data_IF_358806943667
#
_entry.id   IF_358806943667
#
_cell.length_a   1.000
_cell.length_b   1.000
_cell.length_c   1.000
_cell.angle_alpha   90.00
_cell.angle_beta   90.00
_cell.angle_gamma   90.00
#
_symmetry.space_group_name_H-M   'P 1'
#
loop_
_entity.id
_entity.type
_entity.pdbx_description
1 polymer ?
#
# COMPACT_ATOMS: atom_id res chain seq x y z
N UNK A 1 6.63 4.01 -6.24
CA UNK A 1 7.56 2.98 -7.62
C UNK A 1 7.18 3.02 -9.10
N UNK A 2 5.88 3.39 -9.03
CA UNK A 2 5.60 3.56 -10.70
C UNK A 2 5.22 5.37 -10.86
N UNK A 3 5.84 6.03 -10.01
CA UNK A 3 6.39 7.89 -10.15
C UNK A 3 5.45 8.17 -10.86
N UNK A 4 4.44 8.22 -10.44
CA UNK A 4 2.97 9.11 -11.07
C UNK A 4 3.07 10.15 -10.16
N UNK A 5 3.16 11.32 -10.97
CA UNK A 5 3.27 12.64 -10.33
C UNK A 5 2.43 13.32 -9.60
N UNK A 6 1.02 13.07 -9.89
CA UNK A 6 -0.29 13.07 -9.73
C UNK A 6 -0.70 12.35 -8.14
N UNK A 7 -0.24 11.33 -8.04
CA UNK A 7 -0.37 10.39 -7.18
C UNK A 7 0.99 11.25 -5.58
N UNK A 8 2.15 11.06 -6.40
CA UNK A 8 3.16 12.01 -5.66
C UNK A 8 2.59 13.28 -4.86
N UNK A 9 2.17 13.72 -5.41
CA UNK A 9 1.55 14.97 -4.93
C UNK A 9 0.94 14.97 -4.40
N UNK A 10 -0.42 13.90 -4.46
CA UNK A 10 -2.00 13.95 -3.09
C UNK A 10 -1.43 13.58 -1.91
N UNK A 11 -0.01 12.77 -1.87
CA UNK A 11 0.29 11.66 -0.65
C UNK A 11 1.35 13.17 -0.32
N UNK A 12 1.65 13.94 -0.96
CA UNK A 12 2.86 14.78 -0.40
C UNK A 12 1.76 16.13 0.55
N UNK A 13 0.79 16.39 0.18
CA UNK A 13 -0.12 17.56 0.44
C UNK A 13 -1.36 17.01 1.26
N UNK A 14 -1.33 15.62 1.82
CA UNK A 14 -2.01 14.95 2.85
C UNK A 14 -3.52 14.94 2.24
N UNK A 15 -4.06 15.69 1.25
CA UNK A 15 -5.06 14.78 0.14
C UNK A 15 -5.45 12.99 0.36
N UNK A 16 -6.45 13.18 0.69
CA UNK A 16 -7.48 11.39 0.61
C UNK A 16 -7.40 11.32 -1.08
N UNK A 17 -6.39 9.64 -1.02
CA UNK A 17 -6.50 9.49 -2.46
C UNK A 17 -7.43 8.80 -2.69
N UNK A 18 -8.31 8.40 -1.73
CA UNK A 18 -9.73 7.63 -2.45
C UNK A 18 -10.67 8.97 -3.05
N UNK A 19 -10.57 10.37 -2.18
CA UNK A 19 -11.63 11.28 -2.67
C UNK A 19 -10.72 11.82 -3.98
N UNK A 20 -9.24 11.70 -3.91
CA UNK A 20 -8.60 12.62 -5.54
C UNK A 20 -8.35 11.03 -6.45
N UNK A 21 -8.74 9.61 -6.37
CA UNK A 21 -8.79 8.75 -7.52
C UNK A 21 -10.46 8.99 -7.86
N UNK A 22 -11.44 9.07 -6.75
CA UNK A 22 -13.36 9.30 -7.31
C UNK A 22 -12.94 10.65 -8.24
N UNK A 23 -12.70 11.69 -7.71
CA UNK A 23 -12.79 13.28 -8.89
C UNK A 23 -12.07 12.48 -10.15
N UNK A 24 -11.22 11.86 -10.63
CA UNK A 24 -10.68 11.18 -11.83
C UNK A 24 -11.41 10.50 -12.21
N UNK A 25 -11.94 9.56 -11.40
CA UNK A 25 -13.08 8.35 -12.20
C UNK A 25 -14.50 8.67 -12.84
N UNK A 26 -14.34 9.91 -11.76
CA UNK A 26 -16.29 10.00 -11.64
C UNK A 26 -16.36 11.37 -12.57
N UNK A 27 -15.32 11.67 -12.85
CA UNK A 27 -15.07 13.32 -13.17
C UNK A 27 -15.55 14.79 -13.11
N UNK A 28 -15.66 14.58 -11.62
CA UNK A 28 -16.26 15.28 -10.60
C UNK A 28 -15.94 16.57 -9.65
N UNK A 29 -15.86 17.42 -9.13
CA UNK A 29 -15.28 18.46 -8.04
C UNK A 29 -15.15 17.56 -6.78
N UNK A 30 -13.69 18.08 -6.00
CA UNK A 30 -13.51 17.11 -4.64
C UNK A 30 -14.71 17.56 -4.03
N UNK A 31 -15.80 18.44 -3.95
CA UNK A 31 -16.93 19.00 -3.37
C UNK A 31 -18.12 18.21 -3.36
N UNK A 32 -18.35 17.28 -4.31
CA UNK A 32 -18.98 16.90 -5.19
C UNK A 32 -18.64 15.22 -5.11
N UNK A 33 -17.89 14.84 -4.33
CA UNK A 33 -17.68 13.11 -4.12
C UNK A 33 -18.50 12.51 -3.23
N UNK A 34 -19.29 11.87 -3.30
CA UNK A 34 -19.81 11.18 -2.36
C UNK A 34 -19.36 9.91 -1.60
N UNK A 35 -19.74 9.56 -0.31
CA UNK A 35 -19.08 8.71 0.25
C UNK A 35 -19.50 7.24 -0.51
N UNK A 36 -20.11 7.04 -1.70
CA UNK A 36 -20.63 5.60 -2.01
C UNK A 36 -19.36 5.97 -3.20
N UNK A 37 -19.35 7.12 -3.92
CA UNK A 37 -18.09 7.28 -5.12
C UNK A 37 -16.89 7.00 -4.78
N UNK A 38 -16.41 7.75 -3.06
CA UNK A 38 -15.31 7.31 -2.53
C UNK A 38 -15.12 5.77 -2.20
N UNK A 39 -16.18 5.19 -1.68
CA UNK A 39 -15.72 3.56 -1.59
C UNK A 39 -15.35 2.78 -2.78
N UNK A 40 -16.01 3.20 -3.69
CA UNK A 40 -15.67 2.41 -5.21
C UNK A 40 -14.49 3.35 -5.67
N UNK A 41 -13.77 4.24 -5.61
CA UNK A 41 -12.20 4.50 -6.28
C UNK A 41 -11.41 3.86 -5.01
N UNK A 42 -11.67 3.40 -3.54
CA UNK A 42 -11.10 2.82 -2.46
C UNK A 42 -11.16 1.35 -2.88
N UNK A 43 -11.98 1.00 -3.28
CA UNK A 43 -11.92 -0.68 -3.76
C UNK A 43 -10.82 -0.75 -5.06
N UNK A 44 -11.23 -0.11 -6.13
CA UNK A 44 -10.79 0.11 -7.46
C UNK A 44 -9.10 0.31 -7.37
N UNK A 45 -8.93 1.31 -6.04
CA UNK A 45 -7.48 1.26 -5.39
C UNK A 45 -6.83 0.34 -5.34
N UNK A 46 -7.31 -0.53 -4.03
CA UNK A 46 -7.04 -1.77 -4.05
C UNK A 46 -6.72 -2.79 -5.15
N UNK A 47 -8.14 -3.06 -5.16
CA UNK A 47 -8.26 -4.37 -6.63
C UNK A 47 -7.17 -3.93 -8.01
N UNK A 48 -6.84 -2.76 -8.03
CA UNK A 48 -5.53 -2.74 -9.46
C UNK A 48 -4.62 -2.86 -8.70
N UNK A 49 -4.05 -2.43 -7.38
CA UNK A 49 -2.76 -2.92 -6.52
C UNK A 49 -2.35 -4.45 -6.39
N UNK A 50 -3.42 -5.35 -6.13
CA UNK A 50 -3.69 -6.83 -6.01
C UNK A 50 -3.92 -7.39 -7.63
N UNK A 51 -3.91 -6.92 -8.88
CA UNK A 51 -4.48 -6.88 -9.97
C UNK A 51 -5.35 -7.61 -10.01
N UNK A 52 -6.53 -7.09 -9.60
CA UNK A 52 -7.83 -7.61 -9.43
C UNK A 52 -8.16 -7.54 -10.87
N UNK A 53 -9.38 -8.65 -11.46
CA UNK A 53 -10.13 -8.43 -12.75
C UNK A 53 -10.93 -7.56 -12.92
N UNK A 54 -11.76 -7.24 -13.57
CA UNK A 54 -13.05 -6.40 -14.11
C UNK A 54 -13.92 -7.57 -13.19
N UNK A 55 -14.11 -8.61 -13.75
CA UNK A 55 -14.54 -9.65 -12.44
C UNK A 55 -14.79 -9.51 -10.55
N UNK A 56 -13.49 -9.42 -10.24
CA UNK A 56 -13.26 -9.10 -8.86
C UNK A 56 -13.72 -8.32 -8.78
N UNK A 57 -13.68 -7.07 -9.23
CA UNK A 57 -13.95 -6.07 -9.01
C UNK A 57 -15.72 -5.69 -9.06
N UNK A 58 -16.36 -6.39 -10.05
CA UNK A 58 -17.69 -6.41 -9.99
C UNK A 58 -18.03 -7.07 -8.80
N UNK A 59 -17.77 -8.16 -8.26
CA UNK A 59 -18.08 -8.50 -7.22
C UNK A 59 -17.95 -7.78 -6.09
N UNK A 60 -17.24 -7.34 -5.53
CA UNK A 60 -16.94 -6.40 -4.81
C UNK A 60 -17.84 -5.33 -4.47
N UNK A 61 -18.02 -5.04 -5.59
CA UNK A 61 -18.49 -3.73 -5.90
C UNK A 61 -20.08 -4.21 -6.26
N UNK A 62 -20.64 -5.09 -6.91
CA UNK A 62 -21.67 -5.44 -6.72
C UNK A 62 -22.68 -5.13 -7.94
N UNK A 63 -21.51 -4.66 -8.83
CA UNK A 63 -22.11 -3.59 -10.15
C UNK A 63 -21.47 -4.85 -11.39
N UNK A 64 -21.99 -4.41 -12.84
CA UNK A 64 -21.80 -5.16 -13.89
C UNK A 64 -20.23 -5.07 -14.07
N UNK A 65 -20.38 -6.37 -14.78
CA UNK A 65 -18.51 -6.35 -15.00
C UNK A 65 -18.24 -5.37 -16.12
N UNK A 66 -19.16 -4.80 -16.88
CA UNK A 66 -18.95 -4.09 -17.64
C UNK A 66 -18.64 -2.68 -17.49
N UNK A 67 -19.18 -2.09 -16.39
CA UNK A 67 -19.14 -1.21 -15.52
C UNK A 67 -17.80 -0.86 -14.32
N UNK A 68 -17.37 -2.78 -14.30
CA UNK A 68 -16.37 -2.66 -13.24
C UNK A 68 -15.17 -2.55 -14.34
N UNK A 69 -15.09 -2.62 -15.68
CA UNK A 69 -14.11 -2.47 -16.69
C UNK A 69 -14.20 -1.05 -16.98
N UNK A 70 -15.12 -0.19 -17.62
CA UNK A 70 -15.03 0.67 -17.79
C UNK A 70 -13.98 1.91 -16.07
N UNK A 71 -14.60 1.59 -15.10
CA UNK A 71 -13.88 2.30 -13.98
C UNK A 71 -11.95 1.73 -13.77
N UNK A 72 -11.75 0.43 -14.01
CA UNK A 72 -10.38 0.17 -14.27
C UNK A 72 -9.79 0.49 -15.28
N UNK A 73 -10.39 1.13 -16.43
CA UNK A 73 -10.08 1.82 -17.68
C UNK A 73 -9.96 3.32 -17.25
N UNK A 74 -10.98 4.09 -17.07
CA UNK A 74 -10.86 5.22 -16.59
C UNK A 74 -9.47 5.27 -15.86
N UNK A 75 -9.55 4.52 -14.66
CA UNK A 75 -8.29 4.93 -13.27
C UNK A 75 -6.87 4.72 -13.85
N UNK A 76 -6.91 3.63 -15.27
CA UNK A 76 -5.81 3.76 -15.94
C UNK A 76 -5.08 4.76 -16.64
N UNK A 77 -6.30 5.31 -17.32
CA UNK A 77 -6.00 6.13 -18.01
C UNK A 77 -5.98 8.08 -17.30
N UNK A 78 -6.47 7.91 -15.81
CA UNK A 78 -6.00 8.88 -14.90
C UNK A 78 -4.45 8.93 -14.55
N UNK A 79 -4.44 7.30 -14.62
CA UNK A 79 -2.68 7.39 -13.76
C UNK A 79 -2.01 6.12 -14.67
N UNK A 80 -1.39 6.85 -15.88
CA UNK A 80 -0.83 6.31 -16.60
C UNK A 80 0.31 5.22 -16.13
N UNK A 81 0.94 5.98 -15.55
CA UNK A 81 2.23 5.60 -15.00
C UNK A 81 1.98 4.09 -14.32
N UNK A 82 1.16 4.05 -13.54
CA UNK A 82 1.11 3.16 -12.83
C UNK A 82 0.50 1.70 -13.63
N UNK A 83 0.22 2.19 -14.54
CA UNK A 83 -0.47 0.91 -15.64
C UNK A 83 1.24 0.38 -16.34
N UNK A 84 1.55 1.23 -16.64
CA UNK A 84 3.26 1.12 -16.99
C UNK A 84 3.94 0.59 -16.47
N UNK A 85 4.24 0.90 -14.86
CA UNK A 85 4.57 0.48 -13.73
C UNK A 85 4.02 -1.54 -13.18
N UNK A 86 2.67 -1.39 -13.87
CA UNK A 86 2.51 -3.14 -13.88
C UNK A 86 2.81 -3.61 -14.71
N UNK A 87 3.00 -3.30 -16.13
CA UNK A 87 3.43 -4.26 -17.04
C UNK A 87 4.52 -4.14 -17.22
N UNK A 88 5.35 -3.46 -16.85
CA UNK A 88 6.89 -3.54 -16.64
C UNK A 88 7.19 -4.55 -15.46
N UNK A 89 6.86 -4.81 -14.86
CA UNK A 89 6.81 -5.81 -13.48
C UNK A 89 6.60 -7.08 -13.72
N UNK A 90 5.94 -7.37 -14.65
CA UNK A 90 5.41 -8.17 -15.29
C UNK A 90 6.47 -8.67 -16.59
N UNK A 91 6.55 -7.75 -17.22
CA UNK A 91 7.37 -8.50 -18.59
C UNK A 91 9.15 -8.31 -18.31
N UNK A 92 8.99 -7.96 -16.98
CA UNK A 92 10.80 -7.80 -16.45
C UNK A 92 10.69 -9.61 -15.79
N UNK A 93 9.70 -9.93 -14.81
CA UNK A 93 9.26 -11.03 -14.33
C UNK A 93 9.28 -12.34 -15.17
N UNK A 94 8.81 -11.85 -16.51
CA UNK A 94 8.64 -13.16 -17.59
C UNK A 94 10.44 -13.16 -18.07
N UNK A 95 11.23 -12.44 -18.28
CA UNK A 95 12.35 -12.33 -18.46
C UNK A 95 13.02 -13.00 -17.24
N UNK A 96 12.78 -12.80 -16.16
CA UNK A 96 14.30 -13.49 -15.26
C UNK A 96 13.63 -13.91 -13.77
N UNK A 97 11.96 -14.46 -14.32
CA UNK A 97 11.56 -15.41 -13.33
C UNK A 97 11.71 -15.28 -12.02
N UNK A 98 11.76 -13.84 -11.32
CA UNK A 98 11.49 -13.02 -10.27
C UNK A 98 11.00 -11.39 -10.24
N UNK A 99 10.87 -11.34 -9.06
CA UNK A 99 10.54 -10.30 -9.19
C UNK A 99 11.36 -9.51 -7.70
N UNK A 100 11.49 -7.99 -7.28
CA UNK A 100 12.18 -7.66 -6.33
C UNK A 100 11.70 -6.52 -5.47
N UNK A 101 11.70 -6.06 -4.05
CA UNK A 101 11.34 -5.14 -3.50
C UNK A 101 12.26 -3.66 -3.11
N UNK A 102 11.87 -3.10 -2.54
CA UNK A 102 12.57 -2.10 -2.95
C UNK A 102 13.94 -1.79 -2.12
N UNK A 103 13.75 -2.85 -0.93
CA UNK A 103 15.57 -3.29 -0.92
C UNK A 103 15.97 -4.43 -1.31
N UNK A 104 15.37 -4.79 -2.22
CA UNK A 104 16.11 -5.72 -3.30
C UNK A 104 15.88 -7.68 -2.88
N UNK A 105 15.00 -7.62 -1.93
CA UNK A 105 14.34 -8.87 -1.30
C UNK A 105 13.80 -9.57 -2.43
N UNK A 106 14.19 -10.65 -3.66
CA UNK A 106 13.95 -11.15 -4.40
C UNK A 106 12.32 -12.65 -4.06
N UNK A 107 11.38 -12.72 -5.14
CA UNK A 107 10.74 -13.94 -4.68
C UNK A 107 10.68 -14.49 -6.41
N UNK A 108 11.12 -15.66 -6.25
CA UNK A 108 10.90 -16.40 -7.73
C UNK A 108 9.10 -16.38 -8.15
N UNK A 109 8.53 -16.76 -9.56
CA UNK A 109 7.47 -16.88 -9.20
C UNK A 109 7.59 -17.65 -10.60
N UNK A 110 7.39 -18.92 -10.34
CA UNK A 110 7.62 -20.04 -11.56
C UNK A 110 6.19 -20.21 -12.46
N UNK A 111 5.01 -20.06 -11.27
CA UNK A 111 3.67 -19.44 -12.49
C UNK A 111 4.15 -18.59 -13.34
N UNK A 112 4.77 -17.57 -13.64
CA UNK A 112 4.73 -16.70 -14.87
C UNK A 112 5.15 -17.49 -16.27
N UNK A 113 5.26 -18.77 -16.46
CA UNK A 113 6.36 -18.99 -17.20
C UNK A 113 5.30 -20.76 -17.50
N UNK A 114 4.28 -21.06 -17.10
CA UNK A 114 2.98 -22.34 -16.57
C UNK A 114 3.09 -21.86 -17.90
N UNK A 115 2.56 -23.22 -18.61
CA UNK A 115 1.92 -23.28 -19.89
C UNK A 115 0.40 -23.45 -19.87
N UNK A 116 -0.17 -23.09 -18.21
CA UNK A 116 -1.39 -23.20 -17.77
C UNK A 116 -1.78 -21.96 -18.10
N UNK A 117 -3.17 -21.48 -18.74
CA UNK A 117 -3.22 -20.00 -18.72
C UNK A 117 -3.47 -19.26 -17.52
N UNK A 118 -4.44 -20.11 -16.46
CA UNK A 118 -4.67 -19.69 -15.48
C UNK A 118 -3.67 -19.60 -14.14
N UNK A 119 -2.47 -20.43 -14.25
CA UNK A 119 -1.58 -20.39 -13.56
C UNK A 119 -0.96 -19.42 -13.42
N UNK A 120 -0.70 -19.17 -14.90
CA UNK A 120 0.54 -18.10 -15.70
C UNK A 120 -0.27 -16.51 -15.42
N UNK A 121 -1.75 -16.66 -15.00
CA UNK A 121 -2.15 -15.48 -14.79
C UNK A 121 -2.39 -15.00 -13.49
N UNK A 122 -2.30 -15.91 -12.76
CA UNK A 122 -1.92 -16.03 -11.38
C UNK A 122 -0.55 -15.36 -11.56
N UNK A 123 0.51 -16.19 -11.86
CA UNK A 123 2.05 -15.64 -11.65
C UNK A 123 2.00 -14.64 -11.81
N UNK A 124 0.89 -13.56 -13.44
CA UNK A 124 1.20 -12.14 -13.44
C UNK A 124 0.40 -11.33 -12.05
N UNK A 125 -0.67 -11.77 -11.46
CA UNK A 125 -0.83 -11.10 -10.02
C UNK A 125 0.43 -10.94 -9.08
N UNK A 126 0.60 -12.23 -8.91
CA UNK A 126 1.73 -12.09 -7.69
C UNK A 126 2.95 -11.24 -8.26
N UNK A 127 2.82 -11.27 -9.51
CA UNK A 127 4.58 -10.55 -10.35
C UNK A 127 4.32 -9.10 -9.72
N UNK A 128 2.78 -8.60 -10.32
CA UNK A 128 2.15 -7.29 -9.37
C UNK A 128 2.36 -7.30 -8.12
N UNK A 129 1.90 -7.69 -7.41
CA UNK A 129 1.65 -7.45 -6.12
C UNK A 129 2.74 -7.33 -5.25
N UNK A 130 3.68 -8.48 -5.52
CA UNK A 130 4.73 -9.01 -4.62
C UNK A 130 6.03 -7.52 -4.42
N UNK A 131 6.14 -7.08 -5.72
CA UNK A 131 6.76 -5.69 -5.31
C UNK A 131 6.98 -4.41 -4.26
N UNK A 132 5.29 -4.64 -4.39
CA UNK A 132 4.22 -4.01 -3.59
C UNK A 132 4.28 -3.59 -2.06
N UNK A 133 3.53 -5.24 -1.39
CA UNK A 133 3.16 -5.65 -0.39
C UNK A 133 4.36 -5.99 0.21
N UNK A 134 5.46 -6.61 -0.62
CA UNK A 134 7.04 -6.96 0.35
C UNK A 134 8.01 -5.82 0.46
N UNK A 135 7.70 -4.81 -0.46
CA UNK A 135 8.27 -3.36 -0.05
C UNK A 135 7.59 -2.62 1.35
N UNK A 136 6.41 -2.81 1.13
CA UNK A 136 5.56 -2.60 2.78
C UNK A 136 6.18 -3.37 3.91
N UNK A 137 6.24 -4.75 3.78
CA UNK A 137 6.96 -5.77 4.73
C UNK A 137 8.31 -5.15 5.15
N UNK A 138 9.20 -4.42 4.05
CA UNK A 138 10.51 -4.31 4.09
C UNK A 138 10.45 -2.63 5.19
N UNK A 139 9.96 -1.97 4.90
CA UNK A 139 9.49 -0.57 5.84
C UNK A 139 9.44 -0.90 6.87
N UNK A 140 7.82 -1.83 7.28
CA UNK A 140 8.07 -1.99 8.95
C UNK A 140 9.09 -2.73 9.42
N UNK A 141 9.90 -3.62 9.16
CA UNK A 141 10.67 -4.08 9.49
C UNK A 141 12.35 -3.15 9.82
N UNK A 142 12.21 -2.36 8.78
CA UNK A 142 13.29 -1.05 9.22
C UNK A 142 12.57 -0.75 10.28
N UNK A 143 11.62 -0.07 9.92
CA UNK A 143 11.24 0.74 11.38
C UNK A 143 11.24 -0.05 12.48
N UNK A 144 10.64 -1.34 12.54
CA UNK A 144 10.82 -1.68 14.25
C UNK A 144 12.51 -1.78 14.67
N UNK A 145 13.23 -1.91 13.85
CA UNK A 145 14.51 -1.73 14.19
C UNK A 145 14.97 -0.52 14.56
N UNK A 146 14.74 0.76 14.03
CA UNK A 146 14.80 1.85 14.14
C UNK A 146 14.21 2.62 15.76
N UNK A 147 12.71 1.84 15.80
CA UNK A 147 11.86 2.16 17.11
C UNK A 147 13.20 1.37 18.47
N UNK A 148 13.30 0.39 18.13
CA UNK A 148 13.68 -0.53 19.53
C UNK A 148 15.39 0.27 19.34
N UNK A 149 15.99 0.62 18.36
CA UNK A 149 17.26 1.45 18.64
C UNK A 149 16.84 2.29 19.67
N UNK A 150 16.19 3.40 18.94
CA UNK A 150 15.84 4.65 20.08
C UNK A 150 15.07 4.48 21.19
N UNK A 151 14.32 3.17 21.20
CA UNK A 151 13.85 3.06 23.19
C UNK A 151 15.15 2.64 23.97
N UNK A 152 15.86 1.87 22.94
CA UNK A 152 16.94 1.52 23.86
C UNK A 152 18.11 2.75 24.49
N UNK A 153 18.65 3.69 23.46
CA UNK A 153 19.34 4.51 23.34
C UNK A 153 18.41 5.91 24.59
N UNK A 154 16.89 5.41 24.14
CA UNK A 154 16.42 6.61 26.13
C UNK A 154 16.48 6.02 26.54
N UNK A 155 16.62 4.44 26.97
CA UNK A 155 16.74 3.92 27.96
C UNK A 155 15.39 3.69 28.64
N UNK A 156 14.32 3.63 27.64
CA UNK A 156 12.90 3.39 27.84
C UNK A 156 12.01 1.97 28.35
N UNK A 157 11.42 1.10 29.27
CA UNK A 157 11.26 0.19 29.37
C UNK A 157 10.06 0.15 28.56
N UNK A 158 9.37 1.03 27.35
CA UNK A 158 8.45 0.50 26.19
C UNK A 158 9.19 -0.74 25.64
N UNK A 159 7.88 -1.34 25.47
CA UNK A 159 8.24 -2.61 24.66
C UNK A 159 7.43 -2.82 23.27
N UNK A 160 7.63 -3.19 22.03
CA UNK A 160 7.33 -3.77 21.09
C UNK A 160 6.66 -4.70 21.14
N UNK A 161 5.16 -5.19 21.09
CA UNK A 161 4.55 -6.88 21.90
C UNK A 161 4.34 -7.48 20.88
N UNK A 162 3.52 -6.53 19.73
CA UNK A 162 3.04 -7.26 18.50
C UNK A 162 3.38 -6.09 16.96
N UNK A 163 3.63 -7.20 16.02
CA UNK A 163 3.07 -6.77 14.72
C UNK A 163 1.86 -6.88 14.07
N UNK A 164 1.51 -6.29 13.16
CA UNK A 164 0.27 -6.76 12.14
C UNK A 164 -0.36 -5.93 11.24
N UNK A 165 0.47 -6.73 10.24
CA UNK A 165 0.32 -5.99 8.92
C UNK A 165 1.15 -4.42 8.67
N UNK A 166 1.06 -3.64 8.96
CA UNK A 166 1.33 -2.33 8.93
C UNK A 166 1.56 -1.84 10.16
N UNK A 167 0.54 -2.16 11.02
CA UNK A 167 0.76 -1.67 12.98
C UNK A 167 1.50 -2.42 13.74
N UNK A 168 2.16 -0.92 14.22
CA UNK A 168 2.90 -1.76 15.75
C UNK A 168 2.37 -1.65 17.09
N UNK A 169 2.52 -2.72 18.15
CA UNK A 169 1.47 -2.50 19.10
C UNK A 169 2.46 -2.38 20.45
N UNK A 170 2.68 -1.79 21.12
CA UNK A 170 3.52 -1.44 22.42
C UNK A 170 2.76 -1.93 23.64
N UNK A 171 3.68 -2.27 24.50
CA UNK A 171 2.83 -1.84 25.88
C UNK A 171 4.23 -0.37 26.46
N UNK A 172 3.41 0.60 27.28
CA UNK A 172 4.07 1.62 27.43
C UNK A 172 3.74 1.71 28.84
N UNK A 173 4.89 1.98 29.47
CA UNK A 173 4.35 2.48 31.12
C UNK A 173 4.21 4.03 30.67
N UNK A 174 2.81 4.30 31.76
CA UNK A 174 2.38 5.54 31.89
C UNK A 174 3.41 6.49 31.85
N UNK A 175 4.11 7.02 32.38
CA UNK A 175 5.23 7.73 32.63
C UNK A 175 5.91 7.70 31.35
N UNK A 176 5.96 6.74 30.66
CA UNK A 176 6.95 7.10 29.53
C UNK A 176 5.89 7.59 27.81
N UNK A 177 4.67 7.06 28.17
CA UNK A 177 3.76 7.32 27.40
C UNK A 177 4.05 9.25 26.00
N UNK A 178 3.92 9.80 26.70
CA UNK A 178 4.08 10.88 26.03
C UNK A 178 5.15 11.49 25.75
N UNK A 179 6.85 10.84 25.64
CA UNK A 179 7.96 10.67 25.86
C UNK A 179 8.08 9.66 24.36
N UNK A 180 7.39 8.54 24.51
CA UNK A 180 7.85 7.42 23.76
C UNK A 180 7.01 7.78 22.25
N UNK A 181 5.49 8.42 22.06
CA UNK A 181 4.86 8.61 20.63
C UNK A 181 5.91 9.46 19.89
N UNK A 182 6.50 10.48 20.34
CA UNK A 182 6.62 11.47 18.85
C UNK A 182 8.48 10.40 18.73
N UNK A 183 9.07 9.54 19.14
CA UNK A 183 10.19 8.76 19.25
C UNK A 183 9.63 7.82 18.15
N UNK A 184 8.50 7.21 18.60
CA UNK A 184 8.25 5.54 17.93
C UNK A 184 7.45 6.15 16.32
N UNK A 185 6.81 7.31 16.28
CA UNK A 185 6.32 8.03 15.20
C UNK A 185 7.27 8.22 14.26
N UNK A 186 8.62 9.06 14.40
CA UNK A 186 9.39 9.92 13.86
C UNK A 186 10.87 8.16 13.42
N UNK A 187 10.36 7.65 14.18
CA UNK A 187 11.06 6.36 13.59
C UNK A 187 10.53 5.90 12.15
N UNK A 188 9.92 5.57 12.57
CA UNK A 188 8.35 4.53 11.68
C UNK A 188 8.20 5.49 10.31
N UNK A 189 7.85 7.18 10.73
CA UNK A 189 7.89 7.89 8.90
C UNK A 189 9.25 8.17 8.33
N UNK A 190 10.61 7.70 9.53
CA UNK A 190 11.71 8.40 8.77
C UNK A 190 12.43 6.57 8.26
N UNK A 191 11.87 5.53 8.60
CA UNK A 191 12.43 4.05 8.43
C UNK A 191 13.01 4.06 7.14
N UNK A 192 12.93 4.99 5.66
CA UNK A 192 13.32 4.88 4.75
C UNK A 192 12.72 6.08 3.78
N UNK A 193 13.58 6.51 3.50
CA UNK A 193 13.48 7.66 1.91
C UNK A 193 12.60 7.61 0.95
N UNK A 194 11.48 8.23 0.63
CA UNK A 194 10.55 7.57 -0.39
C UNK A 194 10.31 8.94 -1.08
N UNK A 195 9.48 8.72 -2.22
CA UNK A 195 9.41 10.44 -3.39
C UNK A 195 8.10 10.51 -2.05
N UNK A 196 6.99 10.27 -1.92
CA UNK A 196 6.04 10.18 -0.94
C UNK A 196 6.37 10.24 1.11
N UNK A 197 5.87 11.04 1.64
CA UNK A 197 5.95 11.04 2.88
C UNK A 197 4.90 9.81 3.33
N UNK A 198 5.69 9.06 4.41
CA UNK A 198 5.51 8.43 5.13
C UNK A 198 4.35 9.09 6.42
N UNK A 199 3.03 7.96 6.53
CA UNK A 199 2.27 8.83 7.55
C UNK A 199 1.61 7.94 8.08
N UNK A 200 1.87 8.30 10.10
CA UNK A 200 1.77 6.94 11.07
C UNK A 200 0.38 8.01 11.68
N UNK A 201 -0.44 7.13 12.15
CA UNK A 201 -1.18 7.51 12.84
C UNK A 201 -1.35 6.33 14.27
N UNK A 202 -1.81 6.81 15.53
CA UNK A 202 -1.81 6.46 16.64
C UNK A 202 -2.51 6.52 17.99
N UNK A 203 -3.22 5.76 18.04
CA UNK A 203 -3.98 5.71 19.54
C UNK A 203 -2.99 5.06 20.65
N UNK A 204 -3.61 5.03 21.88
CA UNK A 204 -3.55 4.50 23.03
C UNK A 204 -4.55 4.24 24.07
N UNK A 205 -4.73 3.25 24.88
CA UNK A 205 -5.80 3.13 25.71
C UNK A 205 -4.96 1.77 26.51
N UNK A 206 -5.86 1.33 27.81
CA UNK A 206 -5.57 0.72 28.53
C UNK A 206 -5.89 -1.14 28.24
N UNK A 207 -6.09 -0.93 26.82
CA UNK A 207 -6.25 -2.49 25.99
C UNK A 207 -6.71 -2.11 24.63
N UNK A 208 -6.31 -3.22 23.68
CA UNK A 208 -6.19 -2.65 22.24
C UNK A 208 -7.83 -2.28 22.28
N UNK A 209 -8.75 -2.99 22.36
CA UNK A 209 -10.32 -2.73 22.14
C UNK A 209 -10.85 -1.33 22.10
N UNK A 210 -10.49 -0.44 23.21
CA UNK A 210 -10.91 0.55 23.74
C UNK A 210 -9.71 1.78 23.33
#
# INVERSE_FOLDING_TARGET
MANSTSLINAFNSDFDIHNTTATQIFNVSPDEVTSKMRRQAKAVNFGIIYGMSDWGLSEELGIDVKYAKDFINKYFSSFPEIQDYLKNAVADCESCGYVRTILGRYRYIREISDPNYYVREFGKRVAMNTPIQGSAADIIKLAMIKVDESLKKGKYETKMIMQVHDELVFEVPFEELMQVIPIIEKAMNEAIELKVKLKVEYEYGYNWYS
#
